data_IF_381159546804
#
_entry.id   IF_381159546804
#
_cell.length_a   1.000
_cell.length_b   1.000
_cell.length_c   1.000
_cell.angle_alpha   90.00
_cell.angle_beta   90.00
_cell.angle_gamma   90.00
#
_symmetry.space_group_name_H-M   'P 1'
#
loop_
_entity.id
_entity.type
_entity.pdbx_description
1 polymer ?
#
# COMPACT_ATOMS: atom_id res chain seq x y z
N UNK A 1 -4.41 -21.25 13.53
CA UNK A 1 -3.12 -20.48 13.91
C UNK A 1 -3.21 -20.59 12.44
N UNK A 2 -3.90 -20.00 11.48
CA UNK A 2 -3.89 -19.97 9.86
C UNK A 2 -3.85 -18.49 9.67
N UNK A 3 -4.54 -17.19 10.33
CA UNK A 3 -4.61 -16.02 10.43
C UNK A 3 -3.59 -15.07 10.26
N UNK A 4 -2.31 -15.41 11.11
CA UNK A 4 -1.09 -14.84 10.89
C UNK A 4 -0.59 -14.54 9.36
N UNK A 5 -0.40 -16.07 8.78
CA UNK A 5 0.45 -16.25 7.90
C UNK A 5 -0.12 -15.74 6.56
N UNK A 6 -2.13 -15.85 6.49
CA UNK A 6 -2.09 -15.05 5.35
C UNK A 6 -2.07 -13.33 5.40
N UNK A 7 -2.14 -13.21 6.48
CA UNK A 7 -1.67 -11.19 6.41
C UNK A 7 -0.38 -11.52 5.90
N UNK A 8 0.66 -11.87 6.57
CA UNK A 8 1.86 -12.10 6.10
C UNK A 8 2.27 -11.96 4.04
N UNK A 9 1.52 -12.54 3.51
CA UNK A 9 1.35 -12.83 2.74
C UNK A 9 0.71 -11.71 1.61
N UNK A 10 -0.59 -11.30 1.73
CA UNK A 10 -1.42 -10.53 1.05
C UNK A 10 0.00 -9.05 1.21
N UNK A 11 0.89 -8.53 2.41
CA UNK A 11 1.67 -7.53 2.44
C UNK A 11 2.63 -8.24 1.53
N UNK A 12 3.26 -9.79 0.96
CA UNK A 12 4.15 -10.02 0.35
C UNK A 12 3.78 -9.64 -0.99
N UNK A 13 2.22 -9.97 -1.40
CA UNK A 13 1.62 -9.64 -2.34
C UNK A 13 1.66 -8.36 -2.82
N UNK A 14 1.44 -7.78 -1.88
CA UNK A 14 1.37 -6.02 -2.03
C UNK A 14 2.98 -5.57 -2.71
N UNK A 15 3.84 -5.67 -1.67
CA UNK A 15 4.40 -5.47 -1.42
C UNK A 15 5.81 -5.78 -3.52
N UNK A 16 5.29 -6.84 -3.75
CA UNK A 16 5.73 -7.54 -4.65
C UNK A 16 4.95 -6.52 -6.46
N UNK A 17 3.73 -6.50 -6.38
CA UNK A 17 3.63 -5.41 -7.37
C UNK A 17 2.39 -4.64 -6.44
N UNK A 18 2.64 -3.39 -6.13
CA UNK A 18 1.93 -3.06 -5.60
C UNK A 18 0.63 -2.15 -6.54
N UNK A 19 0.35 -2.88 -7.71
CA UNK A 19 -0.83 -2.33 -8.72
C UNK A 19 -1.37 -3.18 -8.52
N UNK A 20 -1.86 -4.57 -7.88
CA UNK A 20 -2.49 -5.71 -8.32
C UNK A 20 -3.75 -4.98 -7.38
N UNK A 21 -5.03 -5.61 -7.93
CA UNK A 21 -6.34 -5.15 -7.07
C UNK A 21 -6.22 -6.19 -6.17
N UNK A 22 -7.27 -5.76 -5.10
CA UNK A 22 -7.45 -7.06 -4.38
C UNK A 22 -8.37 -7.57 -4.29
N UNK A 23 -9.14 -7.92 -5.74
CA UNK A 23 -9.57 -8.95 -6.50
C UNK A 23 -8.40 -10.02 -6.62
N UNK A 24 -7.28 -9.73 -7.32
CA UNK A 24 -6.46 -10.54 -7.65
C UNK A 24 -5.86 -10.90 -6.65
N UNK A 25 -4.87 -10.46 -5.50
CA UNK A 25 -4.75 -10.29 -4.24
C UNK A 25 -5.16 -11.51 -3.42
N UNK A 26 -6.84 -11.51 -3.56
CA UNK A 26 -7.46 -12.21 -2.94
C UNK A 26 -7.39 -13.66 -3.16
N UNK A 27 -7.68 -13.61 -4.99
CA UNK A 27 -7.58 -15.07 -5.74
C UNK A 27 -6.24 -15.56 -5.19
N UNK A 28 -5.23 -15.16 -4.96
CA UNK A 28 -3.90 -15.19 -4.63
C UNK A 28 -3.64 -16.08 -3.65
N UNK A 29 -4.03 -15.44 -2.85
CA UNK A 29 -3.96 -16.18 -1.39
C UNK A 29 -5.13 -16.67 -0.80
N UNK A 30 -6.29 -17.05 -1.90
CA UNK A 30 -7.35 -18.12 -1.22
C UNK A 30 -8.21 -17.29 0.00
N UNK A 31 -8.66 -15.80 0.14
CA UNK A 31 -9.54 -15.10 1.13
C UNK A 31 -10.03 -14.45 0.68
N UNK A 32 -11.08 -13.34 0.89
CA UNK A 32 -11.58 -12.33 0.95
C UNK A 32 -11.45 -11.17 0.41
N UNK A 33 -11.52 -9.96 -0.51
CA UNK A 33 -11.45 -9.06 -0.48
C UNK A 33 -11.38 -7.95 0.32
N UNK A 34 -12.30 -8.15 1.13
CA UNK A 34 -12.52 -7.26 2.35
C UNK A 34 -11.54 -7.54 3.52
N UNK A 35 -10.98 -9.28 3.35
CA UNK A 35 -9.77 -9.35 4.48
C UNK A 35 -8.56 -8.33 4.01
N UNK A 36 -8.28 -8.68 2.70
CA UNK A 36 -7.42 -7.86 1.86
C UNK A 36 -7.40 -6.22 2.06
N UNK A 37 -8.37 -5.77 1.95
CA UNK A 37 -8.70 -4.52 2.38
C UNK A 37 -8.31 -4.24 4.14
N UNK A 38 -9.09 -5.00 4.53
CA UNK A 38 -8.80 -4.75 5.81
C UNK A 38 -7.35 -5.09 6.56
N UNK A 39 -6.29 -5.63 6.49
CA UNK A 39 -5.13 -5.75 6.09
C UNK A 39 -3.92 -4.94 5.75
N UNK A 40 -4.50 -4.11 4.32
CA UNK A 40 -3.90 -3.02 3.83
C UNK A 40 -4.12 -1.68 4.99
N UNK A 41 -5.58 -1.24 5.13
CA UNK A 41 -5.99 -0.24 6.14
C UNK A 41 -5.48 -0.55 7.50
N UNK A 42 -5.37 -1.18 8.58
CA UNK A 42 -4.48 -1.28 9.22
C UNK A 42 -3.37 -1.08 9.44
N UNK A 43 -2.84 -1.55 8.27
CA UNK A 43 -0.93 -1.21 7.84
C UNK A 43 -0.31 0.12 7.04
N UNK A 44 -1.50 0.94 6.84
CA UNK A 44 -1.26 2.03 6.23
C UNK A 44 -0.88 1.87 4.77
N UNK A 45 -1.14 0.87 4.02
CA UNK A 45 -0.51 0.31 3.14
C UNK A 45 -1.27 0.73 1.60
N UNK A 46 -1.17 2.02 0.74
CA UNK A 46 -1.76 2.27 -0.49
C UNK A 46 -1.22 1.30 -1.78
N UNK A 47 -2.15 0.63 -2.35
CA UNK A 47 -2.27 -0.20 -3.40
C UNK A 47 -3.41 -0.25 -4.92
N UNK A 48 -3.22 -0.80 -5.43
CA UNK A 48 -3.82 -0.85 -6.54
C UNK A 48 -4.31 0.48 -7.61
N UNK A 49 -5.86 0.74 -7.60
CA UNK A 49 -6.34 1.71 -8.42
C UNK A 49 -5.76 3.15 -7.20
N UNK A 50 -5.74 3.09 -6.13
CA UNK A 50 -5.92 3.93 -5.39
C UNK A 50 -3.88 4.67 -5.33
N UNK A 51 -3.11 3.69 -5.54
CA UNK A 51 -1.80 4.28 -5.40
C UNK A 51 -1.90 4.75 -7.03
N UNK A 52 -2.39 4.44 -7.98
CA UNK A 52 -2.35 5.46 -9.07
C UNK A 52 -3.09 6.56 -8.94
N UNK A 53 -4.68 6.39 -8.82
CA UNK A 53 -4.81 7.91 -7.96
C UNK A 53 -4.03 9.12 -7.11
N UNK A 54 -3.22 8.45 -6.36
CA UNK A 54 -2.45 9.10 -5.53
C UNK A 54 -0.83 9.69 -6.32
N UNK A 55 -0.52 8.46 -7.30
CA UNK A 55 0.52 9.37 -8.31
C UNK A 55 -0.42 10.10 -9.21
N UNK A 56 -1.10 9.91 -9.88
CA UNK A 56 -1.55 10.80 -10.76
C UNK A 56 -2.02 12.45 -10.72
N UNK A 57 -2.18 12.65 -9.30
CA UNK A 57 -2.34 13.77 -8.77
C UNK A 57 -1.81 15.15 -9.35
N UNK A 58 -0.91 14.93 -10.70
CA UNK A 58 0.06 15.94 -10.86
C UNK A 58 1.22 16.42 -10.09
N UNK A 59 1.87 15.26 -9.00
CA UNK A 59 2.64 15.08 -8.22
C UNK A 59 3.53 13.79 -8.76
N UNK A 60 3.28 13.23 -9.37
CA UNK A 60 4.33 11.97 -10.22
C UNK A 60 5.70 12.41 -10.90
N UNK A 61 6.04 13.67 -11.27
CA UNK A 61 7.21 13.92 -11.28
C UNK A 61 8.17 14.25 -10.29
N UNK A 62 7.55 14.86 -9.41
CA UNK A 62 8.05 15.28 -8.11
C UNK A 62 8.48 13.75 -7.25
N UNK A 63 7.18 13.05 -7.03
CA UNK A 63 7.48 11.28 -6.75
C UNK A 63 8.77 10.98 -7.45
N UNK A 64 8.85 11.06 -8.38
CA UNK A 64 9.84 9.90 -9.10
C UNK A 64 11.18 10.76 -8.80
N UNK A 65 11.46 12.21 -8.74
CA UNK A 65 12.81 12.29 -7.93
C UNK A 65 13.03 12.06 -6.63
N UNK A 66 12.04 12.60 -6.00
CA UNK A 66 11.97 11.93 -4.92
C UNK A 66 12.20 10.79 -4.08
N UNK A 67 11.42 9.60 -4.80
CA UNK A 67 12.13 8.07 -4.84
C UNK A 67 13.32 8.04 -5.42
N UNK A 68 13.75 8.44 -6.15
CA UNK A 68 15.04 8.34 -6.70
C UNK A 68 16.11 9.09 -5.78
N UNK A 69 16.16 10.20 -5.71
CA UNK A 69 16.89 10.60 -4.16
C UNK A 69 16.84 10.14 -3.00
N UNK A 70 15.91 9.26 -2.86
CA UNK A 70 15.83 8.69 -1.14
C UNK A 70 16.17 6.75 -1.80
N UNK A 71 16.11 6.87 -2.89
CA UNK A 71 16.58 5.45 -3.27
C UNK A 71 15.56 4.19 -3.27
N UNK A 72 14.28 4.78 -3.40
CA UNK A 72 12.97 3.61 -2.88
C UNK A 72 12.06 3.70 -4.30
N UNK A 73 10.87 2.41 -4.34
CA UNK A 73 9.91 2.74 -4.94
C UNK A 73 9.08 3.96 -5.16
N UNK A 74 8.14 4.88 -6.00
CA UNK A 74 7.10 5.68 -6.13
C UNK A 74 5.91 5.08 -5.18
N UNK A 75 5.77 3.67 -5.26
CA UNK A 75 4.75 2.88 -4.19
C UNK A 75 4.92 3.19 -2.97
N UNK A 76 6.75 2.97 -2.43
CA UNK A 76 6.99 2.92 -1.10
C UNK A 76 6.99 4.33 -0.25
N UNK A 77 7.36 5.26 -1.50
CA UNK A 77 7.68 6.33 -1.17
C UNK A 77 5.85 6.84 -0.28
N UNK A 78 5.00 6.88 -1.18
CA UNK A 78 3.62 6.84 -1.27
C UNK A 78 3.03 6.17 -0.22
N UNK A 79 3.62 5.12 0.34
CA UNK A 79 3.32 4.35 1.20
C UNK A 79 3.73 5.20 2.55
N UNK A 80 5.09 5.54 2.92
CA UNK A 80 5.77 6.63 3.49
C UNK A 80 5.21 7.87 3.93
N UNK A 81 5.16 8.48 2.90
CA UNK A 81 3.84 9.70 3.22
C UNK A 81 2.51 9.21 3.85
N UNK A 82 1.93 8.98 3.27
CA UNK A 82 0.35 8.13 4.09
C UNK A 82 0.79 7.49 4.86
N UNK A 83 1.87 6.50 5.45
CA UNK A 83 1.81 6.30 6.43
C UNK A 83 2.12 7.60 7.91
N UNK A 84 2.96 8.60 7.28
CA UNK A 84 3.48 9.48 8.46
C UNK A 84 2.46 10.46 8.66
N UNK A 85 1.52 10.68 7.70
CA UNK A 85 0.59 11.46 7.22
C UNK A 85 -0.71 10.96 8.35
N UNK A 86 -0.07 9.86 8.75
CA UNK A 86 -1.51 9.37 9.33
C UNK A 86 -1.04 9.08 10.54
N UNK A 87 0.06 9.58 11.35
CA UNK A 87 0.39 9.26 12.30
C UNK A 87 0.18 10.39 12.78
N UNK A 88 0.47 11.63 12.20
CA UNK A 88 0.37 12.84 12.86
C UNK A 88 -1.12 13.18 13.09
N UNK A 89 -2.53 12.40 12.30
CA UNK A 89 -3.50 12.86 12.36
C UNK A 89 -4.33 12.18 13.98
N UNK A 90 -3.08 10.90 14.28
CA UNK A 90 -3.53 10.30 15.42
C UNK A 90 -2.81 10.53 16.95
N UNK A 91 -2.05 11.51 16.82
CA UNK A 91 -1.12 12.10 17.63
C UNK A 91 -2.15 13.49 18.36
N UNK A 92 -3.07 13.41 16.86
CA UNK A 92 -3.49 15.49 17.17
C UNK A 92 -5.25 14.92 17.88
N UNK A 93 -5.74 13.58 17.84
CA UNK A 93 -6.97 13.19 18.17
C UNK A 93 -7.40 12.83 19.62
#
# INVERSE_FOLDING_TARGET
>A
MEYGSKRLIILAEISRNPFRSAPEIAAAVNCSEMYVRSVASRRGVVYGRHLIEVAQSGNLVWLQREADRLGVSVPDLINLIVTDARLDAEEAA
#
